data_IF_058308556768
#
_entry.id   IF_058308556768
#
_cell.length_a   1.000
_cell.length_b   1.000
_cell.length_c   1.000
_cell.angle_alpha   90.00
_cell.angle_beta   90.00
_cell.angle_gamma   90.00
#
_symmetry.space_group_name_H-M   'P 1'
#
loop_
_entity.id
_entity.type
_entity.pdbx_description
1 polymer ?
#
# COMPACT_ATOMS: atom_id res chain seq x y z
N UNK A 1 -21.45 -5.75 -17.15
CA UNK A 1 -20.51 -4.88 -17.28
C UNK A 1 -20.40 -3.87 -15.76
N UNK A 2 -20.04 -4.07 -14.72
CA UNK A 2 -20.28 -3.35 -13.92
C UNK A 2 -19.29 -1.97 -13.22
N UNK A 3 -19.66 -0.87 -13.21
CA UNK A 3 -18.80 0.62 -13.28
C UNK A 3 -19.45 1.10 -11.72
N UNK A 4 -18.45 1.47 -10.89
CA UNK A 4 -18.58 1.99 -9.70
C UNK A 4 -18.32 3.51 -9.82
N UNK A 5 -18.95 4.28 -9.47
CA UNK A 5 -18.17 5.93 -8.93
C UNK A 5 -18.10 6.13 -7.92
N UNK A 6 -16.74 6.03 -7.35
CA UNK A 6 -16.59 6.10 -6.05
C UNK A 6 -15.17 7.38 -5.67
N UNK A 7 -14.91 8.26 -4.90
CA UNK A 7 -14.10 9.26 -4.47
C UNK A 7 -13.48 10.15 -6.01
N UNK A 8 -14.60 9.84 -6.69
CA UNK A 8 -13.86 10.93 -7.96
C UNK A 8 -13.36 9.96 -9.32
N UNK A 9 -12.88 8.66 -8.89
CA UNK A 9 -12.69 7.82 -9.88
C UNK A 9 -14.07 6.57 -10.37
N UNK A 10 -13.80 6.38 -11.76
CA UNK A 10 -15.20 5.53 -12.18
C UNK A 10 -14.34 4.16 -12.70
N UNK A 11 -14.47 3.06 -11.96
CA UNK A 11 -14.02 1.76 -12.11
C UNK A 11 -14.87 0.79 -12.23
N UNK A 12 -14.26 0.08 -13.30
CA UNK A 12 -14.80 -0.96 -13.98
C UNK A 12 -14.42 -2.25 -12.87
N UNK A 13 -15.65 -3.20 -12.64
CA UNK A 13 -15.44 -3.83 -11.28
C UNK A 13 -15.70 -5.33 -12.15
N UNK A 14 -14.96 -6.04 -11.40
CA UNK A 14 -14.34 -7.53 -12.02
C UNK A 14 -15.78 -8.59 -11.01
N UNK A 15 -15.45 -8.15 -9.79
CA UNK A 15 -16.45 -8.54 -8.85
C UNK A 15 -16.85 -8.11 -7.62
N UNK A 16 -17.87 -8.02 -6.90
CA UNK A 16 -17.98 -7.60 -5.59
C UNK A 16 -18.16 -8.62 -4.76
N UNK A 17 -17.62 -8.41 -3.08
CA UNK A 17 -18.07 -9.16 -2.32
C UNK A 17 -18.49 -8.77 -1.19
N UNK A 18 -19.47 -9.10 0.03
CA UNK A 18 -20.18 -8.72 0.56
C UNK A 18 -19.12 -9.27 1.85
N UNK A 19 -18.81 -8.17 2.71
CA UNK A 19 -17.82 -8.66 4.01
C UNK A 19 -18.68 -8.17 4.97
N UNK A 20 -18.15 -8.79 6.35
CA UNK A 20 -18.64 -8.70 8.24
C UNK A 20 -17.58 -8.25 8.51
N UNK A 21 -17.60 -7.30 9.18
CA UNK A 21 -16.48 -6.71 10.09
C UNK A 21 -16.49 -6.48 11.67
N UNK A 22 -16.23 -7.20 12.29
CA UNK A 22 -15.85 -6.97 13.56
C UNK A 22 -14.79 -6.67 14.64
N UNK A 23 -14.78 -5.68 15.70
CA UNK A 23 -13.87 -5.33 16.45
C UNK A 23 -13.70 -6.63 17.68
N UNK A 24 -12.66 -7.18 18.27
CA UNK A 24 -12.21 -7.82 19.23
C UNK A 24 -11.52 -7.47 19.93
N UNK A 25 -12.06 -7.03 21.36
CA UNK A 25 -10.48 -6.74 22.28
C UNK A 25 -9.53 -8.21 22.16
N UNK A 26 -8.09 -7.63 21.98
CA UNK A 26 -6.84 -8.51 21.68
C UNK A 26 -5.70 -7.84 22.62
N UNK A 27 -5.13 -8.62 23.43
CA UNK A 27 -4.00 -7.67 24.45
C UNK A 27 -3.94 -6.39 24.53
N UNK A 28 -5.25 -5.75 25.27
CA UNK A 28 -5.25 -4.33 25.52
C UNK A 28 -5.79 -3.30 24.17
N UNK A 29 -5.67 -3.66 23.02
CA UNK A 29 -5.95 -3.18 21.88
C UNK A 29 -7.12 -3.55 21.43
N UNK A 30 -8.15 -2.77 20.58
CA UNK A 30 -9.22 -3.09 19.42
C UNK A 30 -8.38 -3.87 18.15
N UNK A 31 -8.52 -4.89 18.09
CA UNK A 31 -8.03 -5.20 16.89
C UNK A 31 -9.74 -5.51 16.10
N UNK A 32 -8.93 -5.06 14.59
CA UNK A 32 -10.60 -5.33 13.44
C UNK A 32 -10.28 -6.66 12.99
N UNK A 33 -11.29 -7.40 12.60
CA UNK A 33 -11.37 -8.39 11.87
C UNK A 33 -12.56 -8.31 11.00
N UNK A 34 -11.94 -8.47 9.55
CA UNK A 34 -12.85 -8.55 8.43
C UNK A 34 -12.80 -9.52 7.53
N UNK A 35 -13.64 -10.13 7.12
CA UNK A 35 -13.79 -11.75 6.26
C UNK A 35 -15.17 -11.40 5.03
N UNK A 36 -14.90 -12.03 3.98
CA UNK A 36 -15.86 -12.18 3.12
C UNK A 36 -17.08 -13.16 3.75
N UNK A 37 -18.40 -12.23 3.36
CA UNK A 37 -19.50 -12.58 3.81
C UNK A 37 -19.27 -14.25 3.26
N UNK A 38 -19.83 -15.61 3.91
CA UNK A 38 -19.88 -17.34 3.53
C UNK A 38 -21.38 -17.66 3.04
N UNK A 39 -22.27 -16.47 3.81
CA UNK A 39 -24.08 -16.80 3.76
C UNK A 39 -24.23 -15.52 4.05
N UNK A 40 -25.79 -15.76 3.57
CA UNK A 40 -26.85 -14.19 3.32
C UNK A 40 -27.52 -13.91 4.69
N UNK A 41 -27.26 -14.50 5.49
CA UNK A 41 -28.14 -14.34 7.14
C UNK A 41 -27.06 -13.73 7.82
N UNK A 42 -25.54 -13.48 7.48
CA UNK A 42 -24.45 -12.59 8.23
C UNK A 42 -24.67 -11.32 8.20
N UNK A 43 -24.60 -10.72 9.62
CA UNK A 43 -24.69 -9.23 9.43
C UNK A 43 -23.68 -8.79 8.55
N UNK A 44 -24.01 -8.02 7.37
CA UNK A 44 -22.79 -7.81 6.79
C UNK A 44 -22.40 -6.28 7.03
N UNK A 45 -21.15 -5.62 6.73
CA UNK A 45 -21.13 -4.51 7.02
C UNK A 45 -20.52 -3.96 5.84
N UNK A 46 -20.21 -4.15 4.76
CA UNK A 46 -19.81 -3.28 3.91
C UNK A 46 -19.62 -4.21 2.59
N UNK A 47 -18.84 -3.49 2.02
CA UNK A 47 -18.71 -4.42 0.17
C UNK A 47 -17.18 -3.95 -0.37
N UNK A 48 -16.85 -5.16 -1.01
CA UNK A 48 -15.20 -5.16 -1.00
C UNK A 48 -15.24 -5.68 -2.72
N UNK A 49 -14.76 -4.31 -3.50
CA UNK A 49 -14.53 -4.26 -5.20
C UNK A 49 -13.33 -4.88 -5.38
N UNK A 50 -12.93 -6.02 -6.31
CA UNK A 50 -11.74 -5.84 -7.25
C UNK A 50 -12.10 -5.21 -8.86
N UNK A 51 -11.16 -4.25 -8.74
CA UNK A 51 -11.32 -3.65 -9.97
C UNK A 51 -10.90 -4.76 -11.25
N UNK A 52 -11.38 -4.31 -12.82
CA UNK A 52 -11.38 -5.24 -14.05
C UNK A 52 -9.87 -3.69 -14.34
N UNK A 53 -8.62 -4.03 -14.35
CA UNK A 53 -7.44 -3.78 -15.22
C UNK A 53 -6.99 -4.31 -15.23
N UNK A 54 -6.13 -3.89 -16.45
CA UNK A 54 -4.75 -4.28 -16.87
C UNK A 54 -2.92 -3.94 -16.38
N UNK A 55 -3.53 -2.87 -15.87
CA UNK A 55 -2.39 -2.06 -15.28
C UNK A 55 -1.95 -2.88 -13.90
N UNK A 56 -0.49 -3.24 -13.85
CA UNK A 56 -0.21 -3.82 -12.65
C UNK A 56 0.73 -2.94 -11.89
N UNK A 57 0.25 -1.75 -12.01
CA UNK A 57 1.66 -0.30 -11.09
C UNK A 57 1.08 -0.73 -9.84
N UNK A 58 1.53 -0.60 -9.08
CA UNK A 58 1.66 -0.53 -7.69
C UNK A 58 0.72 0.29 -7.09
N UNK A 59 0.71 1.83 -7.85
CA UNK A 59 -0.03 2.53 -7.41
C UNK A 59 -1.05 2.67 -7.77
N UNK A 60 -1.93 1.68 -8.75
CA UNK A 60 -3.02 1.64 -9.44
C UNK A 60 -4.01 0.96 -8.36
N UNK A 61 -5.51 1.86 -8.35
CA UNK A 61 -6.20 0.67 -7.44
C UNK A 61 -7.10 -0.30 -7.96
N UNK A 62 -6.24 -1.59 -7.36
CA UNK A 62 -6.57 -3.23 -7.72
C UNK A 62 -7.57 -3.72 -6.74
N UNK A 63 -8.23 -3.25 -5.59
CA UNK A 63 -9.26 -3.69 -5.09
C UNK A 63 -9.80 -1.92 -4.07
N UNK A 64 -10.34 -2.60 -3.60
CA UNK A 64 -10.89 -1.30 -2.73
C UNK A 64 -12.10 -1.43 -1.79
N UNK A 65 -12.17 -1.20 -0.56
CA UNK A 65 -13.56 -1.77 0.02
C UNK A 65 -14.16 -0.43 1.22
N UNK A 66 -15.44 -0.46 0.51
CA UNK A 66 -16.61 0.20 1.30
C UNK A 66 -17.07 -0.68 2.23
N UNK A 67 -17.03 0.51 3.51
CA UNK A 67 -17.50 -0.27 5.05
C UNK A 67 -17.97 0.55 6.08
N UNK A 68 -18.71 0.24 7.29
CA UNK A 68 -18.79 0.71 8.23
C UNK A 68 -20.50 1.06 7.62
N UNK A 69 -21.08 0.17 6.58
CA UNK A 69 -22.74 0.50 6.22
C UNK A 69 -23.46 -0.69 6.95
N UNK A 70 -24.63 -0.18 7.33
CA UNK A 70 -25.77 -0.69 7.52
C UNK A 70 -25.93 -2.32 6.02
N UNK A 71 -26.15 -3.48 7.03
CA UNK A 71 -26.47 -4.53 5.81
C UNK A 71 -27.50 -4.12 5.16
N UNK A 72 -28.99 -3.37 5.70
CA UNK A 72 -29.83 -2.69 4.65
C UNK A 72 -29.24 -1.96 3.40
N UNK A 73 -28.23 -1.04 3.71
CA UNK A 73 -27.68 -0.36 2.67
C UNK A 73 -27.01 -1.34 1.91
N UNK A 74 -25.92 -2.63 2.16
CA UNK A 74 -24.96 -3.19 1.84
C UNK A 74 -26.20 -4.04 0.88
N UNK A 75 -27.28 -4.41 0.93
CA UNK A 75 -28.03 -5.26 0.68
C UNK A 75 -28.80 -4.65 -0.86
N UNK A 76 -28.86 -3.19 -0.12
CA UNK A 76 -29.87 -2.35 -1.60
C UNK A 76 -28.47 -1.81 -2.44
N UNK A 77 -27.45 -1.55 -2.20
CA UNK A 77 -26.00 -1.41 -3.33
C UNK A 77 -26.01 -2.87 -4.15
N UNK A 78 -25.88 -3.97 -3.23
CA UNK A 78 -25.38 -5.31 -4.27
C UNK A 78 -26.86 -5.06 -5.12
N UNK A 79 -28.15 -5.12 -4.92
CA UNK A 79 -29.48 -5.15 -5.55
C UNK A 79 -29.31 -3.95 -6.91
N UNK A 80 -28.45 -3.11 -6.64
CA UNK A 80 -28.59 -2.12 -7.58
C UNK A 80 -27.49 -2.14 -8.71
N UNK A 81 -26.66 -2.69 -8.33
CA UNK A 81 -25.37 -3.08 -9.03
C UNK A 81 -25.60 -4.34 -10.04
N UNK A 82 -26.70 -5.52 -9.69
CA UNK A 82 -26.99 -6.62 -9.98
C UNK A 82 -28.23 -5.46 -11.25
N UNK A 83 -28.91 -5.08 -11.00
CA UNK A 83 -29.91 -4.76 -11.65
C UNK A 83 -29.33 -3.94 -13.03
N UNK A 84 -28.88 -2.72 -12.43
CA UNK A 84 -28.10 -1.44 -13.07
C UNK A 84 -26.80 -1.20 -13.54
N UNK A 85 -26.02 -2.75 -13.03
CA UNK A 85 -24.32 -2.69 -13.59
C UNK A 85 -23.66 -1.47 -12.84
N UNK A 86 -24.60 -0.56 -12.34
CA UNK A 86 -24.03 0.66 -11.91
C UNK A 86 -24.27 0.98 -10.93
N UNK A 87 -23.35 1.64 -9.80
CA UNK A 87 -23.54 2.59 -8.81
C UNK A 87 -22.43 3.93 -8.30
N UNK A 88 -23.23 4.73 -7.69
CA UNK A 88 -22.72 6.10 -7.55
C UNK A 88 -22.36 6.62 -6.01
N UNK A 89 -21.13 5.91 -5.09
CA UNK A 89 -21.06 6.55 -3.92
C UNK A 89 -20.76 7.74 -3.88
N UNK A 90 -20.53 9.05 -4.82
CA UNK A 90 -20.46 10.10 -4.49
C UNK A 90 -21.77 11.29 -3.77
N UNK A 91 -22.65 9.94 -3.65
CA UNK A 91 -23.88 10.90 -2.58
C UNK A 91 -22.91 10.38 -0.95
N UNK A 92 -22.28 9.72 -0.40
CA UNK A 92 -21.74 9.53 0.60
C UNK A 92 -20.62 10.22 0.89
N UNK A 93 -20.96 11.08 1.85
CA UNK A 93 -19.60 11.53 3.23
C UNK A 93 -19.11 10.85 3.81
N UNK A 94 -18.02 10.14 3.56
CA UNK A 94 -16.97 9.31 4.36
C UNK A 94 -16.22 9.75 5.00
N UNK A 95 -16.04 9.10 6.25
CA UNK A 95 -14.82 9.09 7.34
C UNK A 95 -13.77 9.71 6.61
N UNK A 96 -12.76 10.97 7.05
CA UNK A 96 -11.60 11.25 6.37
C UNK A 96 -10.91 10.36 6.41
N UNK A 97 -9.99 9.98 5.23
CA UNK A 97 -9.02 8.80 4.93
C UNK A 97 -7.77 8.80 6.37
N UNK A 98 -8.33 7.57 6.90
CA UNK A 98 -7.37 7.79 7.90
C UNK A 98 -6.39 6.30 8.18
N UNK A 99 -4.95 6.73 8.44
CA UNK A 99 -4.15 5.52 8.47
C UNK A 99 -3.63 5.40 9.70
N UNK A 100 -3.30 4.10 10.31
CA UNK A 100 -3.87 3.02 10.00
C UNK A 100 -5.16 2.87 9.92
N UNK A 101 -5.97 2.08 9.18
CA UNK A 101 -7.19 1.41 8.88
C UNK A 101 -7.85 1.08 10.13
N UNK A 102 -7.36 0.89 11.13
CA UNK A 102 -8.19 0.23 12.37
C UNK A 102 -8.03 1.95 13.00
N UNK A 103 -7.58 2.87 12.88
CA UNK A 103 -8.30 4.08 12.84
C UNK A 103 -9.91 4.44 12.78
N UNK A 104 -10.42 3.85 11.33
CA UNK A 104 -11.60 4.08 11.08
C UNK A 104 -12.93 3.49 12.46
N UNK A 105 -14.10 4.59 12.41
CA UNK A 105 -15.16 3.86 13.36
C UNK A 105 -15.78 2.69 12.46
N UNK A 106 -16.06 1.96 13.51
CA UNK A 106 -16.80 0.56 13.01
C UNK A 106 -17.67 0.33 13.84
N UNK A 107 -19.33 0.66 13.52
CA UNK A 107 -20.38 1.01 14.65
C UNK A 107 -21.55 0.65 14.03
N UNK A 108 -21.49 -0.37 13.07
CA UNK A 108 -22.48 -0.99 12.36
C UNK A 108 -23.91 0.00 11.51
N UNK A 109 -22.99 0.87 11.11
CA UNK A 109 -23.30 1.95 9.88
C UNK A 109 -24.00 3.15 10.60
N UNK A 110 -23.89 3.31 12.40
CA UNK A 110 -24.32 4.52 12.81
C UNK A 110 -23.08 5.88 12.65
N UNK A 111 -22.57 5.34 12.36
CA UNK A 111 -21.30 6.30 12.13
C UNK A 111 -21.25 6.38 9.87
N UNK A 112 -20.52 7.45 9.52
CA UNK A 112 -20.28 7.56 8.20
C UNK A 112 -19.58 6.39 7.99
N UNK A 113 -19.67 5.81 6.33
CA UNK A 113 -18.95 4.77 6.18
C UNK A 113 -17.37 5.26 5.71
N UNK A 114 -16.49 4.34 5.56
CA UNK A 114 -15.40 4.64 5.43
C UNK A 114 -15.02 3.78 4.21
N UNK A 115 -14.00 4.59 3.06
CA UNK A 115 -13.30 3.77 1.95
C UNK A 115 -11.81 3.76 2.27
N UNK A 116 -11.25 2.62 2.40
CA UNK A 116 -10.12 2.12 1.93
C UNK A 116 -9.82 1.62 0.74
N UNK A 117 -8.79 1.97 0.03
CA UNK A 117 -7.97 1.43 -0.94
C UNK A 117 -6.81 0.14 -0.73
N UNK A 118 -6.77 -0.94 -1.52
CA UNK A 118 -5.73 -1.88 -1.10
C UNK A 118 -6.50 -3.10 -0.43
N UNK A 119 -5.64 -4.26 -0.07
CA UNK A 119 -6.21 -5.76 -0.39
C UNK A 119 -6.87 -6.14 1.02
N UNK A 120 -7.74 -6.65 1.26
CA UNK A 120 -8.73 -7.28 2.28
C UNK A 120 -7.58 -7.87 3.18
N UNK A 121 -6.07 -8.26 3.01
CA UNK A 121 -5.05 -9.26 3.68
C UNK A 121 -4.68 -7.74 4.40
N UNK A 122 -4.78 -6.94 3.76
CA UNK A 122 -3.96 -5.87 4.68
C UNK A 122 -4.94 -5.50 5.85
N UNK A 123 -6.09 -5.58 6.07
CA UNK A 123 -6.73 -5.76 7.34
C UNK A 123 -7.33 -6.67 8.55
N UNK A 124 -6.66 -7.98 8.17
CA UNK A 124 -6.36 -9.00 9.31
C UNK A 124 -5.33 -9.63 9.66
N UNK A 125 -4.15 -8.09 9.93
CA UNK A 125 -2.98 -8.63 10.52
C UNK A 125 -3.15 -7.07 11.21
N UNK A 126 -2.49 -7.54 12.42
CA UNK A 126 -1.98 -6.00 13.57
C UNK A 126 -1.10 -5.37 12.05
N UNK A 127 -0.77 -4.15 11.74
CA UNK A 127 -0.47 -3.37 10.89
C UNK A 127 1.30 -3.63 10.80
N UNK A 128 1.93 -4.46 12.09
CA UNK A 128 3.32 -5.14 12.67
C UNK A 128 4.14 -6.10 11.71
N UNK A 129 3.70 -6.41 10.58
CA UNK A 129 4.11 -6.90 9.74
C UNK A 129 4.27 -6.09 8.60
N UNK A 130 3.79 -4.64 8.37
CA UNK A 130 4.44 -3.83 7.25
C UNK A 130 4.35 -2.62 7.79
N UNK A 131 4.56 -2.28 8.96
CA UNK A 131 5.17 -1.21 9.87
C UNK A 131 6.54 -1.23 9.26
N UNK A 132 7.07 -0.30 8.28
CA UNK A 132 8.14 0.02 8.49
C UNK A 132 7.98 1.25 9.62
N UNK A 133 8.91 0.89 10.06
CA UNK A 133 9.00 2.02 11.28
C UNK A 133 9.23 3.44 10.68
N UNK A 134 8.29 4.61 10.93
CA UNK A 134 8.60 5.67 10.24
C UNK A 134 8.93 6.57 11.89
N UNK A 135 9.76 5.51 12.37
CA UNK A 135 10.77 6.44 13.68
C UNK A 135 12.52 7.01 12.87
N UNK A 136 11.89 6.86 11.56
CA UNK A 136 12.94 8.51 11.06
C UNK A 136 12.53 9.67 11.37
N UNK A 137 12.78 9.93 13.05
CA UNK A 137 12.86 10.87 13.12
C UNK A 137 13.82 11.83 11.94
N UNK A 138 13.08 12.39 11.16
CA UNK A 138 13.35 13.93 10.77
C UNK A 138 14.50 14.30 11.55
N UNK A 139 15.90 14.18 12.23
CA UNK A 139 16.10 15.68 12.74
C UNK A 139 15.53 16.65 11.58
N UNK A 140 14.91 17.95 12.91
CA UNK A 140 15.17 18.94 11.70
C UNK A 140 16.23 19.18 10.42
N UNK A 141 16.12 19.61 10.02
CA UNK A 141 17.01 19.88 8.63
C UNK A 141 17.11 21.62 9.39
N UNK A 142 18.22 21.42 9.70
CA UNK A 142 18.40 22.85 10.43
C UNK A 142 20.09 22.98 9.02
N UNK A 143 19.41 24.47 8.25
CA UNK A 143 20.32 24.79 7.42
C UNK A 143 21.27 25.44 7.99
N UNK A 144 22.34 24.81 8.60
CA UNK A 144 23.55 24.87 9.14
C UNK A 144 24.76 24.36 7.81
N UNK A 145 25.42 25.32 7.53
CA UNK A 145 26.28 25.15 7.14
C UNK A 145 27.27 24.21 7.34
N UNK A 146 27.62 23.70 6.70
CA UNK A 146 28.57 22.25 6.59
C UNK A 146 29.92 23.33 6.05
N UNK A 147 31.00 23.15 6.75
CA UNK A 147 32.44 23.45 6.35
C UNK A 147 32.47 22.39 5.45
N UNK A 148 33.69 23.01 4.53
CA UNK A 148 34.61 22.75 3.32
C UNK A 148 34.62 21.07 3.44
N UNK A 149 34.28 20.82 2.45
CA UNK A 149 34.56 19.56 1.51
C UNK A 149 36.19 19.41 1.44
N UNK A 150 37.12 18.87 2.31
CA UNK A 150 38.22 17.65 2.01
C UNK A 150 38.26 16.79 2.32
N UNK A 151 39.09 15.33 0.99
CA UNK A 151 39.21 14.27 1.31
C UNK A 151 38.24 13.10 1.96
N UNK A 152 36.67 12.64 1.14
CA UNK A 152 36.66 11.30 0.95
C UNK A 152 36.79 10.44 -0.09
N UNK A 153 37.77 9.89 0.04
CA UNK A 153 37.81 8.70 -0.78
C UNK A 153 36.77 8.28 -1.07
N UNK A 154 36.32 8.14 -2.23
CA UNK A 154 34.91 8.02 -2.77
C UNK A 154 34.92 6.26 -2.65
N UNK A 155 35.64 5.33 -2.71
CA UNK A 155 36.11 4.41 -1.94
C UNK A 155 35.66 3.36 -0.58
N UNK A 156 35.78 4.24 0.38
CA UNK A 156 36.24 4.07 1.42
C UNK A 156 34.96 3.47 1.91
N UNK A 157 33.95 3.92 1.73
CA UNK A 157 32.54 3.48 2.04
C UNK A 157 32.64 1.62 1.46
N UNK A 158 32.95 1.14 0.59
CA UNK A 158 33.31 -0.39 0.12
C UNK A 158 34.61 -1.26 0.26
N UNK A 159 35.47 -0.43 0.70
CA UNK A 159 36.90 -1.34 0.63
C UNK A 159 36.86 -2.61 1.47
N UNK A 160 36.00 -2.32 2.83
CA UNK A 160 35.75 -3.56 3.74
C UNK A 160 34.77 -4.51 3.42
N UNK A 161 33.96 -3.86 2.14
CA UNK A 161 32.62 -5.03 1.68
C UNK A 161 33.24 -6.12 1.06
N UNK A 162 32.64 -7.37 0.99
CA UNK A 162 33.14 -8.73 0.18
C UNK A 162 32.44 -8.55 -1.17
N UNK A 163 32.85 -9.02 -2.41
CA UNK A 163 32.40 -9.16 -3.84
C UNK A 163 30.92 -9.03 -4.02
N UNK A 164 30.12 -10.32 -2.94
CA UNK A 164 29.13 -10.61 -2.82
C UNK A 164 27.99 -9.77 -2.22
N UNK A 165 28.22 -8.62 -1.26
CA UNK A 165 27.73 -7.85 -1.19
C UNK A 165 27.84 -6.38 -1.81
N UNK A 166 28.80 -6.45 -2.37
CA UNK A 166 29.19 -5.22 -3.50
C UNK A 166 28.55 -5.46 -4.86
N UNK A 167 28.55 -6.89 -5.32
CA UNK A 167 27.56 -7.25 -6.24
C UNK A 167 26.16 -6.84 -6.21
N UNK A 168 25.52 -7.52 -4.93
CA UNK A 168 24.14 -7.17 -4.78
C UNK A 168 23.63 -5.82 -4.48
N UNK A 169 24.43 -4.83 -3.94
CA UNK A 169 24.40 -2.78 -4.16
C UNK A 169 24.54 -2.83 -5.41
N UNK A 170 25.20 -3.33 -6.51
CA UNK A 170 25.40 -2.34 -7.56
C UNK A 170 24.37 -2.97 -8.52
N UNK A 171 23.42 -3.88 -8.07
CA UNK A 171 22.50 -4.82 -8.58
C UNK A 171 21.18 -3.74 -8.27
N UNK A 172 21.03 -3.20 -6.81
CA UNK A 172 20.26 -2.22 -6.25
C UNK A 172 19.95 -1.10 -7.16
N UNK A 173 21.32 -0.63 -7.18
CA UNK A 173 21.81 0.66 -8.03
C UNK A 173 21.62 0.81 -9.72
N UNK A 174 21.45 -0.39 -10.16
CA UNK A 174 21.93 -0.28 -11.82
C UNK A 174 20.92 -1.75 -12.17
N UNK A 175 20.12 -1.43 -13.70
CA UNK A 175 20.16 -2.21 -14.55
C UNK A 175 21.03 -3.35 -15.03
N UNK A 176 22.00 -4.05 -14.31
CA UNK A 176 23.05 -5.16 -14.75
C UNK A 176 22.58 -6.58 -14.36
N UNK A 177 22.63 -6.97 -15.70
CA UNK A 177 21.95 -8.61 -15.57
C UNK A 177 23.14 -9.38 -14.43
N UNK A 178 22.71 -10.00 -13.23
CA UNK A 178 23.63 -10.71 -12.24
C UNK A 178 24.43 -11.56 -13.04
N UNK A 179 23.93 -12.13 -13.67
CA UNK A 179 25.33 -12.75 -14.70
C UNK A 179 26.40 -12.08 -14.94
N UNK A 180 26.70 -10.72 -15.67
CA UNK A 180 27.42 -10.16 -15.87
C UNK A 180 28.39 -9.45 -14.69
N UNK A 181 27.45 -9.01 -13.39
CA UNK A 181 28.24 -9.06 -12.55
C UNK A 181 29.12 -10.23 -11.78
N UNK A 182 28.58 -11.30 -12.08
CA UNK A 182 29.23 -12.77 -11.57
C UNK A 182 30.42 -12.85 -11.61
N UNK A 183 30.52 -12.36 -13.29
CA UNK A 183 31.91 -12.62 -14.10
C UNK A 183 32.97 -11.48 -13.31
N UNK A 184 32.76 -10.23 -12.94
CA UNK A 184 33.22 -9.07 -12.70
C UNK A 184 33.99 -9.39 -11.70
N UNK A 185 35.43 -8.76 -12.06
CA UNK A 185 36.72 -8.60 -10.62
C UNK A 185 36.79 -7.62 -9.98
N UNK A 186 36.83 -7.36 -8.55
CA UNK A 186 36.78 -6.70 -7.54
C UNK A 186 36.91 -4.64 -8.22
N UNK A 187 38.32 -4.67 -8.98
CA UNK A 187 38.34 -3.56 -9.86
C UNK A 187 37.21 -2.56 -10.76
N UNK A 188 36.36 -4.48 -11.10
CA UNK A 188 35.08 -3.48 -12.69
C UNK A 188 34.35 -3.22 -11.79
N UNK A 189 33.93 -3.72 -10.62
CA UNK A 189 32.72 -3.98 -9.56
C UNK A 189 33.06 -2.29 -9.10
N UNK A 190 34.02 -1.81 -8.23
CA UNK A 190 34.25 -0.87 -7.80
C UNK A 190 33.81 0.68 -8.98
N UNK A 191 34.77 0.57 -9.83
CA UNK A 191 34.70 1.25 -11.38
C UNK A 191 32.67 1.31 -11.82
N UNK A 192 32.02 0.59 -11.39
CA UNK A 192 30.22 -0.04 -11.88
C UNK A 192 29.98 0.98 -10.67
N UNK A 193 30.43 0.50 -9.41
CA UNK A 193 30.02 1.43 -8.04
C UNK A 193 30.13 2.98 -7.98
N UNK A 194 31.12 3.40 -8.60
CA UNK A 194 31.32 4.93 -8.56
C UNK A 194 30.32 5.37 -9.82
N UNK A 195 30.51 4.78 -10.83
CA UNK A 195 29.45 5.69 -12.03
C UNK A 195 28.01 5.44 -11.10
N UNK A 196 27.82 4.32 -10.92
CA UNK A 196 25.94 4.62 -9.96
C UNK A 196 26.14 5.65 -9.02
N UNK A 197 27.18 5.61 -8.21
CA UNK A 197 27.30 6.70 -7.33
C UNK A 197 27.22 8.03 -7.96
N UNK A 198 27.83 8.53 -9.04
CA UNK A 198 27.82 9.62 -10.03
C UNK A 198 26.95 10.24 -10.70
N UNK A 199 26.27 9.19 -11.41
CA UNK A 199 24.97 9.36 -11.99
C UNK A 199 23.61 9.74 -11.82
N UNK A 200 23.52 10.08 -10.21
CA UNK A 200 22.51 10.37 -9.59
C UNK A 200 22.18 12.44 -9.57
N UNK A 201 22.93 12.97 -10.58
CA UNK A 201 23.24 14.39 -10.78
C UNK A 201 22.14 15.12 -11.72
N UNK A 202 22.06 14.46 -13.00
CA UNK A 202 21.91 14.70 -13.82
C UNK A 202 20.42 14.43 -14.09
N UNK A 203 19.27 15.24 -14.37
CA UNK A 203 17.87 14.98 -14.57
C UNK A 203 17.02 14.90 -13.63
#
# INVERSE_FOLDING_TARGET
MVKVLVNGGLFEISKVEEIVEKRVPFNGANVRLVQIARDGNQAVSGLHFYVNTNDFSVFSVHEFTVGNLTTAKVKEIMKQLLADGYYDFSSFTFQPMLMPVEKYKFDEGKSRPYLSEGSLIQFCAPNDVFSCNTNTVVPPVNIAAHPELDDYDDLDDIKDMPDEILRATIYELEDIPMRTLADMNREELEAEYLEAKVGGYDE
#
